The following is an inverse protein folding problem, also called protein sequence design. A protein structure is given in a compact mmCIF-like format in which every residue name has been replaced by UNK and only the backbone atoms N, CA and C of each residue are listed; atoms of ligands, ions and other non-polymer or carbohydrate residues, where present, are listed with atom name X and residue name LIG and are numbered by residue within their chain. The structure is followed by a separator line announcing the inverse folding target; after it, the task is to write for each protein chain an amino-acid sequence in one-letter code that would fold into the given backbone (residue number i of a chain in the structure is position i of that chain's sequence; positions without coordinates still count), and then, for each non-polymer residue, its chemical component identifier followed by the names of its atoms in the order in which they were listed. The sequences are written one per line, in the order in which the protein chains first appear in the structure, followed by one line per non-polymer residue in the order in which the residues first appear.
data_IF_022512437402
#
_entry.id   IF_022512437402
#
_cell.length_a   1.000
_cell.length_b   1.000
_cell.length_c   1.000
_cell.angle_alpha   90.00
_cell.angle_beta   90.00
_cell.angle_gamma   90.00
#
_symmetry.space_group_name_H-M   'P 1'
#
loop_
_entity.id
_entity.type
_entity.pdbx_description
1 polymer ?
#
# COMPACT_ATOMS: atom_id res chain seq x y z
N UNK A 1 16.71 -7.92 -21.38
CA UNK A 1 16.62 -9.66 -21.77
C UNK A 1 15.34 -10.02 -22.54
N UNK A 2 15.66 -11.30 -23.89
CA UNK A 2 14.36 -11.28 -24.04
C UNK A 2 13.26 -11.17 -23.71
N UNK A 3 11.81 -10.99 -24.32
CA UNK A 3 10.79 -11.21 -23.61
C UNK A 3 10.27 -12.76 -23.63
N UNK A 4 9.14 -12.95 -22.60
CA UNK A 4 9.40 -14.19 -21.96
C UNK A 4 8.41 -15.10 -23.06
N UNK A 5 8.97 -15.98 -23.32
CA UNK A 5 8.46 -17.22 -24.13
C UNK A 5 6.94 -17.46 -23.84
N UNK A 6 6.66 -17.21 -22.90
CA UNK A 6 5.21 -17.63 -22.39
C UNK A 6 3.84 -16.32 -22.45
N UNK A 7 3.26 -15.83 -22.95
CA UNK A 7 2.64 -14.49 -23.62
C UNK A 7 2.37 -14.30 -22.27
N UNK A 8 1.61 -15.16 -21.59
CA UNK A 8 0.53 -14.58 -20.36
C UNK A 8 1.23 -13.80 -19.02
N UNK A 9 2.44 -15.00 -18.79
CA UNK A 9 3.98 -14.40 -17.97
C UNK A 9 4.45 -13.30 -18.54
N UNK A 10 4.52 -12.49 -19.89
CA UNK A 10 5.28 -11.43 -20.10
C UNK A 10 4.03 -10.57 -20.21
N UNK A 11 2.34 -10.93 -20.27
CA UNK A 11 1.64 -9.79 -20.14
C UNK A 11 0.76 -9.55 -18.41
N UNK A 12 1.85 -10.71 -17.58
CA UNK A 12 1.31 -10.38 -15.90
C UNK A 12 3.07 -9.68 -15.61
N UNK A 13 3.56 -10.10 -16.52
CA UNK A 13 5.39 -9.05 -16.02
C UNK A 13 4.93 -8.17 -16.30
N UNK A 14 4.46 -7.31 -17.35
CA UNK A 14 3.68 -5.94 -17.73
C UNK A 14 2.99 -5.26 -17.00
N UNK A 15 1.96 -6.40 -16.46
CA UNK A 15 0.75 -5.40 -15.63
C UNK A 15 1.27 -5.58 -14.05
N UNK A 16 2.25 -6.24 -13.56
CA UNK A 16 2.77 -6.05 -11.92
C UNK A 16 3.83 -4.55 -12.76
N UNK A 17 4.19 -4.26 -13.47
CA UNK A 17 5.62 -3.34 -13.61
C UNK A 17 4.80 -2.13 -13.71
N UNK A 18 3.36 -2.09 -13.97
CA UNK A 18 2.32 -0.72 -14.12
C UNK A 18 2.14 -0.44 -12.85
N UNK A 19 2.19 -1.26 -11.75
CA UNK A 19 1.57 -0.92 -10.50
C UNK A 19 0.52 -2.03 -10.28
N UNK A 20 -0.10 -2.87 -10.82
CA UNK A 20 -1.13 -4.11 -10.52
C UNK A 20 -0.85 -4.17 -9.53
N UNK A 21 -1.56 -4.54 -8.52
CA UNK A 21 -1.38 -6.21 -7.27
C UNK A 21 -1.64 -7.52 -8.42
N UNK A 22 -0.90 -8.46 -7.51
CA UNK A 22 -0.51 -9.58 -7.82
C UNK A 22 -1.74 -10.35 -8.42
N UNK A 23 -2.73 -10.17 -7.77
CA UNK A 23 -3.74 -11.31 -8.31
C UNK A 23 -5.00 -9.99 -9.05
N UNK A 24 -4.24 -9.00 -9.30
CA UNK A 24 -5.55 -8.37 -10.38
C UNK A 24 -5.08 -8.23 -11.76
N UNK A 25 -3.14 -8.27 -11.82
CA UNK A 25 -2.13 -8.67 -12.56
C UNK A 25 -2.27 -10.15 -13.60
N UNK A 26 -2.68 -11.17 -12.33
CA UNK A 26 -2.61 -12.75 -13.15
C UNK A 26 -4.06 -12.57 -13.26
N UNK A 27 -5.07 -11.83 -12.82
CA UNK A 27 -6.55 -12.45 -14.09
C UNK A 27 -6.38 -11.42 -14.72
N UNK A 28 -5.60 -10.60 -15.30
CA UNK A 28 -5.68 -9.44 -16.55
C UNK A 28 -4.93 -10.11 -17.59
N UNK A 29 -3.61 -11.23 -17.01
CA UNK A 29 -3.39 -11.70 -17.96
C UNK A 29 -3.62 -13.14 -18.33
N UNK A 30 -5.03 -13.22 -18.39
CA UNK A 30 -5.79 -14.21 -18.71
C UNK A 30 -5.64 -15.40 -17.52
N UNK A 31 -5.84 -15.35 -16.66
CA UNK A 31 -5.61 -16.44 -15.81
C UNK A 31 -7.11 -16.14 -14.97
N UNK A 32 -7.39 -17.89 -14.78
CA UNK A 32 -8.30 -17.95 -13.59
C UNK A 32 -7.64 -17.16 -12.21
N UNK A 33 -8.85 -16.75 -11.40
CA UNK A 33 -8.29 -15.53 -10.55
C UNK A 33 -8.00 -16.23 -9.05
N UNK A 34 -6.74 -16.57 -9.10
CA UNK A 34 -6.32 -16.92 -7.45
C UNK A 34 -4.94 -16.39 -6.72
N UNK A 35 -5.05 -16.07 -5.72
CA UNK A 35 -4.25 -15.48 -4.80
C UNK A 35 -2.94 -16.28 -4.82
N UNK A 36 -2.92 -17.88 -4.07
CA UNK A 36 -1.90 -18.34 -4.39
C UNK A 36 -1.10 -18.65 -5.65
N UNK A 37 -1.66 -18.86 -6.59
CA UNK A 37 -1.27 -18.93 -7.29
C UNK A 37 -0.16 -18.10 -8.07
N UNK A 38 -1.46 -16.26 -8.40
CA UNK A 38 -0.66 -14.98 -8.59
C UNK A 38 0.68 -15.00 -7.80
N UNK A 39 0.96 -15.30 -6.89
CA UNK A 39 1.98 -15.16 -5.60
C UNK A 39 3.26 -16.23 -6.15
N UNK A 40 2.94 -17.49 -6.03
CA UNK A 40 4.00 -18.23 -6.77
C UNK A 40 4.70 -17.42 -8.15
N UNK A 41 3.97 -17.67 -9.04
CA UNK A 41 4.61 -17.04 -10.41
C UNK A 41 4.71 -15.67 -10.24
N UNK A 42 4.50 -14.57 -9.11
CA UNK A 42 5.05 -13.41 -8.87
C UNK A 42 6.81 -13.75 -8.25
N UNK A 43 7.06 -14.95 -7.72
CA UNK A 43 8.04 -15.49 -7.40
C UNK A 43 9.32 -16.03 -8.40
N UNK A 44 8.73 -16.10 -9.49
CA UNK A 44 9.40 -17.17 -10.17
C UNK A 44 10.56 -16.06 -10.80
N UNK A 45 11.73 -16.48 -10.91
CA UNK A 45 12.54 -15.63 -11.76
C UNK A 45 12.76 -14.71 -12.53
N UNK A 46 12.51 -15.62 -13.57
CA UNK A 46 12.05 -14.80 -15.10
C UNK A 46 11.31 -13.51 -14.77
N UNK A 47 9.88 -13.62 -14.05
CA UNK A 47 8.90 -13.20 -13.98
C UNK A 47 9.69 -11.65 -13.11
N UNK A 48 10.55 -12.00 -12.14
CA UNK A 48 10.77 -10.86 -11.26
C UNK A 48 12.17 -10.11 -11.77
N UNK A 49 12.90 -10.70 -12.66
CA UNK A 49 14.13 -10.36 -13.72
C UNK A 49 13.33 -9.25 -14.26
N UNK A 50 12.19 -9.86 -15.30
CA UNK A 50 11.16 -9.29 -16.34
C UNK A 50 11.27 -7.45 -15.37
N UNK A 51 9.94 -7.67 -14.43
CA UNK A 51 9.47 -7.01 -13.85
C UNK A 51 10.61 -5.70 -13.42
N UNK A 52 11.84 -5.96 -13.06
CA UNK A 52 12.73 -5.60 -12.57
C UNK A 52 13.27 -4.28 -13.85
N UNK A 53 13.74 -5.18 -15.16
CA UNK A 53 13.92 -4.59 -16.66
C UNK A 53 12.88 -3.77 -17.05
N UNK A 54 11.29 -3.78 -17.10
CA UNK A 54 10.66 -2.80 -17.36
C UNK A 54 10.52 -1.63 -16.54
N UNK A 55 10.69 -2.12 -15.27
CA UNK A 55 10.87 -0.56 -14.09
C UNK A 55 11.73 0.10 -14.38
N UNK A 56 13.02 -0.66 -14.64
CA UNK A 56 14.35 0.56 -14.74
C UNK A 56 14.61 0.96 -16.42
N UNK A 57 13.76 0.60 -16.82
CA UNK A 57 13.23 1.21 -18.98
C UNK A 57 12.28 2.40 -18.04
N UNK A 58 11.25 2.00 -17.54
CA UNK A 58 10.27 3.18 -17.37
C UNK A 58 11.05 4.25 -16.86
N UNK A 59 11.59 4.38 -15.76
CA UNK A 59 12.59 5.22 -14.92
C UNK A 59 13.45 5.74 -15.74
N UNK A 60 14.08 5.02 -16.92
CA UNK A 60 14.94 5.66 -17.56
C UNK A 60 14.54 6.61 -18.64
N UNK A 61 13.08 5.82 -18.85
CA UNK A 61 12.25 6.53 -19.96
C UNK A 61 11.40 8.22 -19.43
N UNK A 62 11.37 7.96 -18.16
CA UNK A 62 10.95 8.99 -17.47
C UNK A 62 11.47 9.70 -16.88
N UNK A 63 12.97 9.49 -16.58
CA UNK A 63 14.04 10.40 -15.87
C UNK A 63 13.74 10.46 -14.74
N UNK A 64 12.83 9.89 -14.16
CA UNK A 64 12.39 9.61 -12.61
C UNK A 64 13.49 8.68 -11.92
N UNK A 65 14.66 9.47 -11.90
CA UNK A 65 15.55 8.45 -10.98
C UNK A 65 15.54 8.95 -9.58
N UNK A 66 16.04 8.23 -8.30
CA UNK A 66 15.88 8.29 -7.19
C UNK A 66 16.69 9.86 -6.58
N UNK A 67 17.78 10.23 -7.43
CA UNK A 67 18.68 11.32 -7.23
C UNK A 67 17.66 12.70 -8.28
N UNK A 68 17.16 11.90 -9.25
CA UNK A 68 15.92 13.58 -9.79
C UNK A 68 15.25 13.57 -9.10
N UNK A 69 14.65 12.64 -7.84
CA UNK A 69 13.28 13.18 -6.86
C UNK A 69 14.13 13.93 -6.15
N UNK A 70 14.78 13.50 -5.57
CA UNK A 70 15.74 14.41 -4.24
C UNK A 70 16.05 15.45 -4.90
N UNK A 71 16.41 16.01 -6.40
CA UNK A 71 16.90 17.51 -6.83
C UNK A 71 15.67 18.31 -6.92
N UNK A 72 14.76 17.30 -7.11
CA UNK A 72 13.06 18.01 -7.57
C UNK A 72 12.37 19.00 -6.38
N UNK A 73 12.82 17.58 -5.07
CA UNK A 73 12.25 17.84 -3.93
C UNK A 73 12.80 19.03 -3.43
N UNK A 74 14.35 19.53 -3.51
CA UNK A 74 15.24 20.67 -3.15
C UNK A 74 14.92 21.75 -3.93
N UNK A 75 14.49 21.40 -4.95
CA UNK A 75 14.17 22.94 -5.68
C UNK A 75 12.53 22.92 -5.06
N UNK A 76 12.03 21.96 -4.98
CA UNK A 76 10.54 22.70 -4.55
C UNK A 76 10.72 23.34 -3.17
N UNK A 77 11.64 22.35 -2.41
CA UNK A 77 12.24 23.55 -0.78
C UNK A 77 12.60 24.57 -0.88
N UNK A 78 13.50 24.91 -2.00
CA UNK A 78 13.70 26.15 -2.30
C UNK A 78 12.83 27.31 -2.40
N UNK A 79 12.22 26.94 -3.55
CA UNK A 79 10.90 27.50 -3.66
C UNK A 79 9.88 27.95 -2.42
N UNK A 80 9.50 26.78 -2.05
CA UNK A 80 8.51 27.05 -0.87
C UNK A 80 9.07 28.40 0.33
N UNK A 81 10.78 28.01 0.38
CA UNK A 81 11.19 29.04 1.53
C UNK A 81 11.28 30.39 0.79
N UNK A 82 11.30 30.58 -0.55
CA UNK A 82 10.93 32.00 -1.38
C UNK A 82 9.24 32.06 -1.23
N UNK A 83 9.14 31.49 -1.58
CA UNK A 83 7.22 31.55 -1.07
C UNK A 83 6.68 31.99 0.60
N UNK A 84 7.39 31.99 1.23
CA UNK A 84 7.26 32.07 2.82
C UNK A 84 6.06 30.86 2.70
N UNK A 85 6.09 29.88 2.43
CA UNK A 85 5.55 28.54 2.73
C UNK A 85 6.33 27.71 3.63
N UNK A 86 6.58 28.04 4.85
CA UNK A 86 7.10 27.08 5.60
C UNK A 86 6.91 25.40 5.78
N UNK A 87 5.49 25.14 5.31
CA UNK A 87 4.83 23.83 5.96
C UNK A 87 5.19 23.16 4.53
N UNK A 88 5.13 23.59 3.53
CA UNK A 88 5.70 22.98 2.26
C UNK A 88 6.98 22.65 2.14
N UNK A 89 8.35 23.41 2.63
CA UNK A 89 9.59 23.40 2.91
C UNK A 89 9.69 22.22 3.68
N UNK A 90 8.92 22.20 4.83
CA UNK A 90 8.50 20.56 5.43
C UNK A 90 8.70 19.51 5.05
N UNK A 91 7.41 19.70 4.38
CA UNK A 91 7.12 18.51 3.13
C UNK A 91 7.88 18.31 2.67
N UNK A 92 8.46 19.03 2.01
CA UNK A 92 9.89 18.46 0.86
C UNK A 92 10.96 17.59 1.23
N UNK A 93 11.13 18.35 2.57
CA UNK A 93 12.38 17.47 3.76
C UNK A 93 11.96 16.03 4.06
N UNK A 94 10.86 15.91 4.52
CA UNK A 94 10.39 14.49 4.63
C UNK A 94 9.88 13.57 3.73
N UNK A 95 9.85 14.08 2.63
CA UNK A 95 10.01 13.39 1.17
C UNK A 95 11.10 12.91 0.79
N UNK A 96 12.24 13.75 0.95
CA UNK A 96 13.79 13.40 0.88
C UNK A 96 13.71 12.36 1.60
N UNK A 97 13.27 12.66 2.78
CA UNK A 97 14.03 11.51 4.42
C UNK A 97 13.22 10.14 3.49
N UNK A 98 11.99 9.83 3.14
CA UNK A 98 11.27 8.65 2.64
C UNK A 98 12.41 8.20 1.60
N UNK A 99 12.10 9.14 0.61
CA UNK A 99 13.20 8.59 -0.87
C UNK A 99 14.32 8.18 -0.33
N UNK A 100 15.05 8.38 0.16
CA UNK A 100 16.42 8.04 1.41
C UNK A 100 16.51 7.04 2.06
N UNK A 101 15.16 6.47 2.69
CA UNK A 101 14.89 5.52 3.63
C UNK A 101 15.25 5.47 5.03
N UNK A 102 15.68 6.50 4.90
CA UNK A 102 15.84 7.47 6.34
C UNK A 102 14.87 7.60 7.45
N UNK A 103 13.62 7.82 6.34
CA UNK A 103 12.40 7.91 7.09
C UNK A 103 11.31 6.93 7.07
N UNK A 104 10.68 6.26 7.59
CA UNK A 104 9.67 5.00 7.05
C UNK A 104 8.20 5.39 7.64
N UNK A 105 7.21 5.85 6.60
CA UNK A 105 6.30 6.04 6.77
C UNK A 105 5.34 4.73 6.85
N UNK A 106 4.49 4.67 7.83
CA UNK A 106 3.89 3.35 8.24
C UNK A 106 2.71 3.64 8.30
N UNK A 107 1.22 3.09 7.17
CA UNK A 107 0.04 3.66 7.36
C UNK A 107 -0.48 2.13 7.64
N UNK A 108 -1.21 2.14 9.04
CA UNK A 108 -1.81 0.99 8.93
C UNK A 108 -3.61 1.19 8.30
N UNK A 109 -3.96 -0.02 7.77
CA UNK A 109 -5.07 -0.18 6.71
C UNK A 109 -6.31 -1.19 8.00
N UNK A 110 -6.82 -0.28 8.41
CA UNK A 110 -7.66 -0.98 9.33
C UNK A 110 -9.22 -1.28 8.16
N UNK A 111 -8.83 -1.94 7.37
CA UNK A 111 -9.74 -2.75 6.55
C UNK A 111 -10.21 -4.23 7.23
N UNK A 112 -11.20 -3.44 8.39
CA UNK A 112 -12.24 -4.76 8.82
C UNK A 112 -12.96 -5.63 8.03
N UNK A 113 -12.55 -6.75 7.04
CA UNK A 113 -13.96 -7.30 5.78
C UNK A 113 -15.03 -7.51 6.93
N UNK A 114 -15.97 -7.05 6.63
CA UNK A 114 -17.55 -7.52 7.25
C UNK A 114 -17.74 -8.62 7.46
N UNK A 115 -17.17 -9.66 7.22
CA UNK A 115 -17.54 -10.81 7.64
C UNK A 115 -16.86 -11.18 9.42
N UNK A 116 -16.04 -10.05 9.52
CA UNK A 116 -15.46 -10.04 10.86
C UNK A 116 -16.28 -9.31 12.08
N UNK A 117 -16.97 -8.44 11.09
CA UNK A 117 -18.24 -7.71 12.41
C UNK A 117 -19.04 -9.14 13.00
N UNK A 118 -19.76 -8.71 14.30
CA UNK A 118 -20.51 -9.27 14.41
C UNK A 118 -22.30 -8.82 14.69
N UNK A 119 -22.89 -9.37 14.68
CA UNK A 119 -24.29 -9.19 14.05
C UNK A 119 -24.59 -7.80 15.02
N UNK A 120 -24.17 -7.83 16.10
CA UNK A 120 -24.67 -6.43 17.23
C UNK A 120 -23.75 -5.25 16.19
N UNK A 121 -22.58 -5.30 15.81
CA UNK A 121 -21.61 -4.48 14.86
C UNK A 121 -22.63 -4.14 13.90
N UNK A 122 -22.65 -5.46 13.12
CA UNK A 122 -23.58 -4.68 11.98
C UNK A 122 -24.68 -3.99 12.22
N UNK A 123 -25.48 -4.36 12.98
CA UNK A 123 -27.15 -3.81 13.35
C UNK A 123 -26.84 -1.78 14.17
N UNK A 124 -25.60 -1.88 14.73
CA UNK A 124 -24.57 -0.74 15.13
C UNK A 124 -24.48 0.45 13.50
N UNK A 125 -23.91 -0.15 13.27
CA UNK A 125 -23.90 0.39 11.34
C UNK A 125 -25.23 0.53 10.93
N UNK A 126 -26.13 -0.44 10.79
CA UNK A 126 -26.71 -0.27 9.63
C UNK A 126 -27.59 1.24 10.74
N UNK A 127 -27.92 1.49 11.68
CA UNK A 127 -28.50 2.59 12.49
C UNK A 127 -27.95 3.28 12.82
N UNK A 128 -26.79 3.66 12.67
CA UNK A 128 -25.93 4.79 12.96
C UNK A 128 -25.31 5.41 11.50
N UNK A 129 -25.16 4.76 10.51
CA UNK A 129 -24.29 5.18 9.16
C UNK A 129 -23.23 5.44 9.06
N UNK A 130 -22.39 5.16 10.33
CA UNK A 130 -21.36 5.21 10.60
C UNK A 130 -20.14 4.24 11.44
N UNK A 131 -19.11 3.99 10.71
CA UNK A 131 -18.41 2.54 11.74
C UNK A 131 -18.47 2.98 13.06
N UNK A 132 -18.68 2.25 14.13
CA UNK A 132 -18.07 2.80 15.74
C UNK A 132 -16.78 2.72 15.66
N UNK A 133 -16.22 3.78 16.68
CA UNK A 133 -14.73 3.99 16.69
C UNK A 133 -14.48 2.86 17.52
N UNK A 134 -12.83 2.17 17.38
CA UNK A 134 -12.27 1.42 18.14
C UNK A 134 -12.28 1.71 19.64
N UNK A 135 -12.12 3.08 19.83
CA UNK A 135 -12.45 3.03 21.55
C UNK A 135 -13.67 3.10 21.89
N UNK A 136 -14.30 2.94 21.12
CA UNK A 136 -16.07 2.49 21.94
C UNK A 136 -16.48 1.43 21.88
N UNK A 137 -15.53 0.85 21.66
CA UNK A 137 -15.77 -0.46 21.74
C UNK A 137 -14.87 -1.52 22.92
N UNK A 138 -14.31 -0.84 23.50
CA UNK A 138 -13.23 -1.56 24.73
C UNK A 138 -13.70 -0.93 26.19
N UNK A 139 -14.67 -0.18 26.10
CA UNK A 139 -15.59 0.07 27.34
C UNK A 139 -16.28 -0.65 27.68
N UNK A 140 -16.80 -1.98 27.60
CA UNK A 140 -17.85 -2.95 27.97
C UNK A 140 -17.37 -4.04 28.38
N UNK A 141 -16.20 -4.31 28.06
CA UNK A 141 -16.04 -5.42 28.98
C UNK A 141 -14.94 -5.60 30.82
N UNK A 142 -14.98 -4.55 31.63
CA UNK A 142 -14.51 -4.59 32.60
C UNK A 142 -15.79 -4.16 33.96
N UNK A 143 -17.01 -3.98 33.65
CA UNK A 143 -17.68 -4.11 34.80
C UNK A 143 -18.73 -5.60 35.66
N UNK A 144 -18.08 -6.58 35.02
CA UNK A 144 -18.70 -7.66 35.70
C UNK A 144 -17.63 -8.81 37.04
N UNK A 145 -16.67 -8.37 37.37
CA UNK A 145 -15.80 -8.99 38.11
C UNK A 145 -15.78 -8.51 39.33
N UNK A 146 -16.46 -8.09 40.32
CA UNK A 146 -16.57 -7.39 41.69
C UNK A 146 -17.55 -7.66 42.33
N UNK A 147 -18.88 -8.94 42.12
CA UNK A 147 -19.38 -9.45 43.49
C UNK A 147 -19.61 -10.83 43.14
N UNK A 148 -18.43 -12.01 43.77
CA UNK A 148 -18.82 -13.06 44.60
C UNK A 148 -17.62 -13.50 45.22
N UNK A 149 -17.86 -12.80 46.69
CA UNK A 149 -17.57 -13.21 47.71
C UNK A 149 -18.44 -13.90 49.01
N UNK A 150 -19.07 -15.15 48.94
CA UNK A 150 -19.76 -15.89 50.25
C UNK A 150 -19.15 -15.75 51.35
N UNK A 151 -19.96 -15.11 52.42
CA UNK A 151 -19.23 -15.22 53.96
C UNK A 151 -18.55 -16.54 54.43
#
# INVERSE_FOLDING_TARGET
MPILKNARHELFAQNLARGMTQRAAYYAAGYRASKQMAWRTAQQPEIVARVSELREKAARRFEVTMDGLIERAEAARLLAMNTEQPAAAVGAIKEMGVLTGLRVEKRDNTIRPVRQLTDDELTLIALSGTPPLIEDLVAEEDEEEEELLPN
#
